data_IF_907918507162
#
_entry.id   IF_907918507162
#
_cell.length_a   1.000
_cell.length_b   1.000
_cell.length_c   1.000
_cell.angle_alpha   90.00
_cell.angle_beta   90.00
_cell.angle_gamma   90.00
#
_symmetry.space_group_name_H-M   'P 1'
#
loop_
_entity.id
_entity.type
_entity.pdbx_description
1 polymer ?
#
# COMPACT_ATOMS: atom_id res chain seq x y z
N UNK A 1 26.71 19.58 38.58
CA UNK A 1 25.78 18.48 37.79
C UNK A 1 24.23 19.81 37.58
N UNK A 2 24.52 20.01 36.47
CA UNK A 2 22.68 20.95 36.14
C UNK A 2 22.11 19.89 35.64
N UNK A 3 21.07 20.59 36.92
CA UNK A 3 19.78 19.73 36.66
C UNK A 3 18.93 20.88 35.37
N UNK A 4 18.55 20.68 34.44
CA UNK A 4 17.83 21.31 33.52
C UNK A 4 16.12 20.76 33.88
N UNK A 5 15.70 21.94 34.01
CA UNK A 5 14.44 21.77 34.70
C UNK A 5 13.30 22.79 33.57
N UNK A 6 12.62 21.48 32.40
CA UNK A 6 11.94 22.53 31.69
C UNK A 6 10.57 22.60 32.10
N UNK A 7 9.53 23.61 31.93
CA UNK A 7 8.37 24.32 32.24
C UNK A 7 7.05 23.61 31.52
N UNK A 8 6.34 23.34 32.30
CA UNK A 8 4.76 23.26 31.81
C UNK A 8 4.90 23.46 29.78
N UNK A 9 4.75 24.80 30.11
CA UNK A 9 4.89 25.24 28.46
C UNK A 9 5.64 24.26 27.52
N UNK A 10 7.19 24.15 27.68
CA UNK A 10 8.35 23.47 26.54
C UNK A 10 7.52 22.05 27.19
N UNK A 11 7.59 21.48 27.82
CA UNK A 11 6.87 19.91 27.83
C UNK A 11 5.20 19.82 26.81
N UNK A 12 4.28 20.57 26.67
CA UNK A 12 3.67 20.88 26.08
C UNK A 12 4.27 20.80 25.15
N UNK A 13 4.70 22.12 24.05
CA UNK A 13 5.30 22.26 23.18
C UNK A 13 5.78 20.98 22.30
N UNK A 14 6.71 20.36 23.53
CA UNK A 14 7.35 18.72 22.99
C UNK A 14 6.24 18.00 22.16
N UNK A 15 5.54 17.71 23.28
CA UNK A 15 4.28 17.02 23.07
C UNK A 15 3.55 17.14 21.48
N UNK A 16 2.94 18.19 21.55
CA UNK A 16 2.47 18.56 20.54
C UNK A 16 3.35 18.59 19.36
N UNK A 17 4.58 18.71 19.67
CA UNK A 17 5.83 18.60 17.81
C UNK A 17 5.36 17.28 17.51
N UNK A 18 5.37 16.43 18.86
CA UNK A 18 5.92 14.51 18.68
C UNK A 18 4.72 14.26 18.49
N UNK A 19 3.31 15.02 18.68
CA UNK A 19 2.09 14.33 17.80
C UNK A 19 1.74 14.54 16.24
N UNK A 20 2.81 15.57 16.04
CA UNK A 20 3.00 15.89 14.78
C UNK A 20 3.57 14.53 14.13
N UNK A 21 4.16 14.44 14.16
CA UNK A 21 5.44 13.13 14.25
C UNK A 21 4.48 11.99 14.00
N UNK A 22 3.98 11.36 14.49
CA UNK A 22 2.77 10.10 14.49
C UNK A 22 1.71 10.67 13.17
N UNK A 23 2.63 10.05 12.19
CA UNK A 23 2.17 9.69 10.98
C UNK A 23 0.71 9.14 10.80
N UNK A 24 -0.28 9.77 10.65
CA UNK A 24 -1.82 9.00 10.94
C UNK A 24 -1.63 7.94 9.49
N UNK A 25 -1.93 6.90 9.51
CA UNK A 25 -2.20 5.72 9.58
C UNK A 25 -2.82 4.79 8.15
N UNK A 26 -2.26 5.98 7.08
CA UNK A 26 -2.40 5.90 5.71
C UNK A 26 -1.08 5.79 5.32
N UNK A 27 -0.36 4.37 5.42
CA UNK A 27 0.70 4.32 4.43
C UNK A 27 0.58 4.47 2.78
N UNK A 28 -0.41 4.40 2.24
CA UNK A 28 -0.73 4.48 0.97
C UNK A 28 -1.63 5.17 0.42
N UNK A 29 -1.65 6.27 -0.60
CA UNK A 29 -2.84 6.82 -1.21
C UNK A 29 -3.20 5.92 -2.63
N UNK A 30 -4.30 6.25 -2.87
CA UNK A 30 -4.67 5.80 -3.98
C UNK A 30 -3.51 5.85 -5.39
N UNK A 31 -2.98 7.35 -4.99
CA UNK A 31 -1.76 7.75 -6.35
C UNK A 31 -0.55 6.66 -6.69
N UNK A 32 -0.26 6.02 -5.19
CA UNK A 32 0.72 5.14 -4.77
C UNK A 32 0.58 4.01 -5.79
N UNK A 33 -0.91 3.45 -5.76
CA UNK A 33 -1.02 2.35 -6.38
C UNK A 33 -0.73 3.03 -7.69
N UNK A 34 -1.14 3.40 -7.95
CA UNK A 34 -1.60 3.82 -9.41
C UNK A 34 -0.26 4.29 -10.34
N UNK A 35 0.74 5.02 -10.02
CA UNK A 35 2.11 5.10 -10.15
C UNK A 35 2.47 4.24 -10.32
N UNK A 36 2.58 2.95 -9.71
CA UNK A 36 3.10 1.76 -9.55
C UNK A 36 2.76 0.95 -10.99
N UNK A 37 1.72 0.96 -10.83
CA UNK A 37 1.09 0.22 -12.12
C UNK A 37 1.46 0.95 -13.20
N UNK A 38 0.92 2.23 -13.85
CA UNK A 38 1.35 2.87 -14.48
C UNK A 38 2.88 3.11 -15.20
N UNK A 39 3.63 2.57 -13.89
CA UNK A 39 5.17 2.87 -14.45
C UNK A 39 5.26 1.05 -15.10
N UNK A 40 4.70 0.13 -14.41
CA UNK A 40 4.88 -0.83 -15.17
C UNK A 40 4.36 -1.36 -16.68
N UNK A 41 3.14 -0.51 -16.88
CA UNK A 41 2.69 -0.75 -17.80
C UNK A 41 3.28 0.00 -18.64
N UNK A 42 3.61 1.33 -18.96
CA UNK A 42 4.50 2.02 -19.79
C UNK A 42 5.75 1.14 -19.81
N UNK A 43 6.42 0.63 -18.89
CA UNK A 43 7.48 -0.19 -19.25
C UNK A 43 7.25 -1.04 -20.23
N UNK A 44 6.02 -1.79 -20.47
CA UNK A 44 5.99 -2.71 -21.90
C UNK A 44 4.98 -2.22 -22.77
N UNK A 45 4.75 -0.81 -22.99
CA UNK A 45 4.00 -0.20 -23.91
C UNK A 45 2.58 -0.33 -23.40
N UNK A 46 1.98 -0.31 -22.19
CA UNK A 46 0.51 -0.53 -22.52
C UNK A 46 -0.06 0.77 -21.72
N UNK A 47 -1.36 1.13 -22.30
CA UNK A 47 -1.94 2.61 -21.89
C UNK A 47 -1.88 2.53 -19.81
N UNK A 48 -2.20 3.85 -19.64
CA UNK A 48 -2.54 3.45 -18.24
C UNK A 48 -3.58 3.35 -17.77
N UNK A 49 -3.59 2.74 -16.41
CA UNK A 49 -5.09 2.90 -15.48
C UNK A 49 -5.56 4.28 -14.81
N UNK A 50 -6.77 4.18 -14.61
CA UNK A 50 -7.14 5.03 -13.48
C UNK A 50 -7.72 4.67 -12.20
N UNK A 51 -8.37 5.55 -11.45
CA UNK A 51 -8.77 4.54 -10.40
C UNK A 51 -9.85 4.78 -10.45
N UNK A 52 -10.61 3.58 -9.50
CA UNK A 52 -12.56 3.44 -9.56
C UNK A 52 -12.64 3.55 -8.22
N UNK A 53 -13.35 4.44 -7.21
CA UNK A 53 -13.50 4.31 -5.98
C UNK A 53 -14.30 3.06 -5.76
N UNK A 54 -14.97 2.42 -6.34
CA UNK A 54 -16.13 1.11 -6.44
C UNK A 54 -15.00 0.35 -6.49
N UNK A 55 -14.14 0.20 -6.70
CA UNK A 55 -13.19 -1.13 -7.15
C UNK A 55 -12.58 -0.63 -5.57
N UNK A 56 -11.83 0.25 -5.22
CA UNK A 56 -11.49 0.47 -4.05
C UNK A 56 -12.54 0.03 -2.83
N UNK A 57 -13.28 0.55 -2.98
CA UNK A 57 -14.29 0.03 -1.84
C UNK A 57 -14.61 -1.80 -1.76
N UNK A 58 -14.58 -1.97 -2.64
CA UNK A 58 -15.19 -3.96 -3.04
C UNK A 58 -13.27 -4.38 -2.70
N UNK A 59 -12.30 -3.79 -2.94
CA UNK A 59 -11.12 -4.30 -2.64
C UNK A 59 -11.07 -4.09 -0.77
N UNK A 60 -10.94 -3.15 -0.42
CA UNK A 60 -11.24 -2.93 1.24
C UNK A 60 -12.37 -3.56 1.76
N UNK A 61 -13.39 -3.64 1.34
CA UNK A 61 -14.24 -4.64 2.06
C UNK A 61 -13.95 -5.91 1.94
N UNK A 62 -13.37 -6.53 0.85
CA UNK A 62 -12.75 -8.05 0.34
C UNK A 62 -11.56 -8.21 1.99
N UNK A 63 -10.18 -7.91 1.83
CA UNK A 63 -9.39 -7.54 2.48
C UNK A 63 -10.39 -7.93 4.07
N UNK A 64 -11.02 -6.82 4.34
CA UNK A 64 -11.65 -6.43 5.86
C UNK A 64 -12.20 -8.16 6.30
N UNK A 65 -12.56 -8.64 5.20
CA UNK A 65 -13.27 -10.18 5.71
C UNK A 65 -12.47 -11.39 6.30
N UNK A 66 -10.97 -11.13 5.11
CA UNK A 66 -10.24 -11.52 6.05
C UNK A 66 -8.90 -11.38 6.88
N UNK A 67 -9.29 -10.43 7.72
CA UNK A 67 -8.94 -9.80 8.91
C UNK A 67 -9.00 -11.17 9.90
N UNK A 68 -7.70 -11.21 10.92
CA UNK A 68 -7.88 -12.28 11.48
C UNK A 68 -7.37 -13.73 10.85
N UNK A 69 -7.56 -13.87 9.53
CA UNK A 69 -6.79 -14.79 8.95
C UNK A 69 -5.44 -14.88 7.93
N UNK A 70 -4.87 -14.93 8.01
CA UNK A 70 -3.49 -14.73 7.07
C UNK A 70 -3.41 -15.64 6.02
N UNK A 71 -4.73 -15.43 4.95
CA UNK A 71 -4.78 -16.79 3.82
C UNK A 71 -4.82 -15.05 2.66
N UNK A 72 -4.07 -15.85 1.56
CA UNK A 72 -4.47 -15.68 0.40
C UNK A 72 -5.23 -16.60 -0.63
N UNK A 73 -6.54 -15.88 -0.55
CA UNK A 73 -7.33 -17.17 -0.86
C UNK A 73 -8.11 -15.41 -2.21
N UNK A 74 -8.62 -15.81 -3.18
CA UNK A 74 -9.55 -14.71 -4.13
C UNK A 74 -10.70 -15.14 -3.85
N UNK A 75 -11.45 -13.98 -3.98
CA UNK A 75 -13.03 -13.17 -3.67
C UNK A 75 -14.07 -14.06 -4.38
N UNK A 76 -13.47 -14.55 -5.93
CA UNK A 76 -14.33 -14.95 -6.69
C UNK A 76 -15.52 -13.83 -7.13
N UNK A 77 -15.40 -12.28 -6.61
CA UNK A 77 -15.94 -11.10 -6.66
C UNK A 77 -15.95 -11.24 -8.53
N UNK A 78 -16.61 -9.78 -8.97
CA UNK A 78 -17.10 -9.67 -10.09
C UNK A 78 -15.70 -8.30 -11.10
N UNK A 79 -14.56 -8.59 -10.18
CA UNK A 79 -13.32 -7.73 -10.99
C UNK A 79 -12.40 -8.56 -10.72
N UNK A 80 -11.17 -8.40 -11.97
CA UNK A 80 -9.79 -9.44 -11.87
C UNK A 80 -9.32 -8.75 -10.13
N UNK A 81 -8.47 -9.25 -9.80
CA UNK A 81 -7.99 -9.48 -8.22
C UNK A 81 -6.94 -9.95 -8.12
N UNK A 82 -5.36 -9.38 -7.83
CA UNK A 82 -4.13 -10.22 -7.02
C UNK A 82 -4.23 -9.35 -5.62
N UNK A 83 -3.94 -10.03 -4.87
CA UNK A 83 -3.53 -10.54 -3.42
C UNK A 83 -1.99 -10.46 -2.88
N UNK A 84 -1.66 -10.03 -2.29
CA UNK A 84 -0.51 -9.58 -1.24
C UNK A 84 -0.45 -9.47 0.21
N UNK A 85 0.61 -10.19 0.60
CA UNK A 85 0.25 -10.45 1.97
C UNK A 85 2.17 -10.12 2.51
N UNK A 86 2.58 -9.40 3.55
CA UNK A 86 3.72 -8.83 4.15
C UNK A 86 3.89 -8.89 5.41
N UNK A 87 5.08 -8.55 5.71
CA UNK A 87 4.92 -7.94 7.17
C UNK A 87 5.97 -6.68 7.49
N UNK A 88 6.27 -6.26 8.95
CA UNK A 88 6.87 -5.18 8.59
C UNK A 88 6.37 -3.57 7.74
N UNK A 89 6.65 -3.28 7.06
CA UNK A 89 6.76 -1.70 6.28
C UNK A 89 6.56 -2.48 4.58
N UNK A 90 5.09 -3.00 5.18
CA UNK A 90 4.87 -3.57 3.52
C UNK A 90 3.62 -2.71 2.69
N UNK A 91 3.97 -1.85 2.21
CA UNK A 91 3.35 -0.47 1.05
C UNK A 91 2.66 -1.50 0.03
N UNK A 92 1.31 -0.45 -0.35
CA UNK A 92 0.84 -0.96 -1.63
C UNK A 92 2.23 -0.98 -2.83
N UNK A 93 2.69 -0.01 -2.87
CA UNK A 93 3.59 0.23 -3.74
C UNK A 93 4.91 -1.01 -3.91
N UNK A 94 5.17 -2.14 -2.55
CA UNK A 94 6.07 -3.12 -2.65
C UNK A 94 4.93 -3.95 -2.93
N UNK A 95 3.55 -3.85 -2.63
CA UNK A 95 2.70 -5.35 -3.31
C UNK A 95 2.76 -4.91 -4.63
N UNK A 96 2.41 -4.20 -5.32
CA UNK A 96 2.77 -3.82 -6.77
C UNK A 96 4.13 -4.38 -7.29
N UNK A 97 5.13 -4.19 -6.69
CA UNK A 97 6.22 -4.53 -7.28
C UNK A 97 6.53 -6.14 -7.19
N UNK A 98 5.62 -6.08 -5.96
CA UNK A 98 6.18 -8.00 -5.83
C UNK A 98 5.20 -8.31 -7.32
N UNK A 99 4.28 -8.21 -7.84
CA UNK A 99 3.33 -9.02 -8.66
C UNK A 99 4.02 -8.12 -9.93
N UNK A 100 4.77 -7.16 -10.22
CA UNK A 100 5.46 -7.05 -11.52
C UNK A 100 6.87 -7.84 -11.43
N UNK A 101 7.57 -8.22 -10.61
CA UNK A 101 8.65 -9.21 -10.23
C UNK A 101 8.35 -10.70 -11.18
N UNK A 102 7.37 -11.38 -11.15
CA UNK A 102 6.78 -12.20 -12.04
C UNK A 102 6.85 -12.20 -13.18
N UNK A 103 7.22 -11.11 -13.92
CA UNK A 103 7.70 -10.68 -15.28
C UNK A 103 9.06 -11.73 -15.64
N UNK A 104 9.80 -11.99 -14.25
CA UNK A 104 10.89 -12.95 -14.93
C UNK A 104 10.29 -14.12 -15.01
N UNK A 105 9.04 -14.67 -14.95
CA UNK A 105 8.53 -16.15 -15.00
C UNK A 105 7.87 -16.10 -16.63
N UNK A 106 7.25 -14.78 -17.01
CA UNK A 106 6.64 -14.82 -18.21
C UNK A 106 7.30 -14.78 -18.80
N UNK A 107 6.69 -15.55 -20.43
CA UNK A 107 7.36 -15.56 -21.84
C UNK A 107 6.59 -14.54 -22.90
N UNK A 108 6.67 -13.84 -23.63
CA UNK A 108 6.19 -13.02 -24.50
C UNK A 108 5.53 -13.73 -25.71
N UNK A 109 6.50 -14.50 -26.03
CA UNK A 109 6.29 -15.55 -27.33
C UNK A 109 5.14 -16.32 -27.30
N UNK A 110 5.18 -17.32 -26.34
CA UNK A 110 4.20 -18.14 -25.36
C UNK A 110 2.83 -17.76 -24.67
N UNK A 111 3.24 -16.66 -24.21
CA UNK A 111 2.28 -16.10 -23.31
C UNK A 111 1.90 -16.93 -22.24
N UNK A 112 2.88 -17.62 -21.59
CA UNK A 112 2.63 -18.15 -20.33
C UNK A 112 3.83 -18.20 -19.61
#
# INVERSE_FOLDING_TARGET
MKVVIYSRRQLILVALVGALFLRTKAQDSPQDYLDAHNQARAAVGVGPIQWDDRVAAFAQGYVDQLSGHCILKHSGGPYGENLAMGSGDFSGVVAVELWVKEKANYNYASNT
#
